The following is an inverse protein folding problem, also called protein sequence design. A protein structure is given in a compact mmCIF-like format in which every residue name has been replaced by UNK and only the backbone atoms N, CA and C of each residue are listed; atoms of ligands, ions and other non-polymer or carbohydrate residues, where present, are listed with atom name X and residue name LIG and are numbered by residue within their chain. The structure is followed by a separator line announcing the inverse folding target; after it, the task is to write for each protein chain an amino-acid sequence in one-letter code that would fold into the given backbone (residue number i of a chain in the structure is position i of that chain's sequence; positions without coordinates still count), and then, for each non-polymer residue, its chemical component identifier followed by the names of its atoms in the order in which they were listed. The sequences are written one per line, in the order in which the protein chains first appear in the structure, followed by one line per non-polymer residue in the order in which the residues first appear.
data_IF_678325519645
#
_entry.id   IF_678325519645
#
_cell.length_a   1.000
_cell.length_b   1.000
_cell.length_c   1.000
_cell.angle_alpha   90.00
_cell.angle_beta   90.00
_cell.angle_gamma   90.00
#
_symmetry.space_group_name_H-M   'P 1'
#
loop_
_entity.id
_entity.type
_entity.pdbx_description
1 polymer ?
#
# COMPACT_ATOMS: atom_id res chain seq x y z
N UNK A 1 15.57 12.35 -27.56
CA UNK A 1 14.31 12.03 -27.12
C UNK A 1 14.49 10.19 -26.91
N UNK A 2 14.86 10.28 -25.81
CA UNK A 2 15.23 8.60 -25.61
C UNK A 2 14.63 8.04 -24.42
N UNK A 3 14.17 8.70 -23.37
CA UNK A 3 13.55 7.51 -22.47
C UNK A 3 12.31 7.45 -22.05
N UNK A 4 11.07 8.23 -23.40
CA UNK A 4 10.03 7.87 -23.44
C UNK A 4 9.63 6.08 -24.07
N UNK A 5 10.61 5.91 -24.91
CA UNK A 5 11.05 3.91 -25.10
C UNK A 5 11.03 3.34 -24.55
N UNK A 6 12.46 2.99 -23.57
CA UNK A 6 12.75 2.53 -22.90
C UNK A 6 11.92 1.91 -21.54
N UNK A 7 10.73 2.73 -21.31
CA UNK A 7 9.74 2.43 -20.27
C UNK A 7 8.52 2.08 -21.16
N UNK A 8 8.79 1.48 -21.94
CA UNK A 8 7.16 0.63 -22.91
C UNK A 8 6.91 -1.03 -22.22
N UNK A 9 7.23 -0.52 -21.06
CA UNK A 9 6.68 -1.89 -20.41
C UNK A 9 5.09 -1.75 -19.46
N UNK A 10 4.96 -2.82 -19.38
CA UNK A 10 3.53 -2.76 -19.04
C UNK A 10 3.76 -2.99 -17.87
N UNK A 11 3.07 -2.47 -16.95
CA UNK A 11 2.37 -2.59 -14.72
C UNK A 11 2.20 -4.05 -14.76
N UNK A 12 2.71 -4.63 -13.91
CA UNK A 12 3.30 -6.12 -13.11
C UNK A 12 2.78 -5.62 -12.10
N UNK A 13 1.41 -6.42 -11.45
CA UNK A 13 1.42 -6.67 -9.83
C UNK A 13 2.43 -6.81 -9.30
N UNK A 14 2.79 -6.39 -8.01
CA UNK A 14 3.66 -6.88 -7.12
C UNK A 14 2.96 -7.39 -6.08
N UNK A 15 2.97 -8.19 -4.96
CA UNK A 15 2.86 -9.39 -4.41
C UNK A 15 2.37 -8.46 -3.23
N UNK A 16 3.36 -7.96 -2.52
CA UNK A 16 2.59 -7.09 -1.65
C UNK A 16 2.29 -5.93 -1.13
N UNK A 17 2.09 -5.03 -2.33
CA UNK A 17 0.92 -4.14 -3.01
C UNK A 17 -0.31 -4.34 -3.53
N UNK A 18 -1.17 -3.44 -3.42
CA UNK A 18 -2.34 -3.60 -3.80
C UNK A 18 -1.76 -3.46 -5.43
N UNK A 19 -3.14 -4.18 -6.13
CA UNK A 19 -2.70 -4.62 -7.41
C UNK A 19 -2.65 -3.47 -7.94
N UNK A 20 -2.38 -3.19 -9.35
CA UNK A 20 -2.31 -1.74 -10.08
C UNK A 20 -3.29 -1.70 -10.97
N UNK A 21 -4.25 -0.66 -10.89
CA UNK A 21 -5.19 -0.72 -11.58
C UNK A 21 -5.05 -0.34 -12.98
N UNK A 22 -3.67 -0.39 -13.62
CA UNK A 22 -3.37 0.13 -14.44
C UNK A 22 -2.52 -1.48 -15.78
N UNK A 23 -2.61 -2.54 -14.83
CA UNK A 23 -2.38 -3.88 -14.71
C UNK A 23 -2.21 -4.21 -16.06
N UNK A 24 -1.32 -4.43 -16.60
CA UNK A 24 -0.73 -4.99 -18.43
C UNK A 24 -0.71 -3.93 -19.19
N UNK A 25 -1.66 -2.41 -18.65
CA UNK A 25 -1.27 -1.29 -19.59
C UNK A 25 0.16 -0.77 -19.59
N UNK A 26 0.78 0.55 -20.07
CA UNK A 26 1.67 1.27 -19.73
C UNK A 26 1.94 2.11 -18.90
N UNK A 27 3.21 2.69 -18.41
CA UNK A 27 2.74 3.65 -17.32
C UNK A 27 2.81 4.66 -17.32
N UNK A 28 2.18 5.62 -17.10
CA UNK A 28 1.41 7.16 -17.36
C UNK A 28 1.07 7.91 -16.29
N UNK A 29 0.72 8.88 -16.68
CA UNK A 29 1.02 10.58 -15.54
C UNK A 29 -0.78 10.15 -14.53
N UNK A 30 -0.30 10.16 -13.64
CA UNK A 30 -1.34 10.21 -12.40
C UNK A 30 -1.62 11.92 -11.56
N UNK A 31 -1.87 12.29 -12.05
CA UNK A 31 -2.09 13.86 -11.28
C UNK A 31 -2.54 13.82 -9.58
N UNK A 32 -3.94 12.90 -9.74
CA UNK A 32 -4.12 12.71 -8.15
C UNK A 32 -3.26 11.85 -7.27
N UNK A 33 -1.90 11.49 -7.30
CA UNK A 33 -1.38 10.44 -6.48
C UNK A 33 -1.74 11.41 -4.77
N UNK A 34 -2.07 10.76 -3.98
CA UNK A 34 -2.28 10.98 -2.65
C UNK A 34 -0.84 11.11 -1.89
N UNK A 35 -0.20 10.65 -2.05
CA UNK A 35 1.33 9.88 -1.78
C UNK A 35 1.99 9.67 -2.69
N UNK A 36 3.70 9.65 -3.02
CA UNK A 36 4.73 9.17 -3.97
C UNK A 36 4.31 10.51 -4.95
N UNK A 37 3.90 11.32 -4.86
CA UNK A 37 4.10 12.58 -5.81
C UNK A 37 5.26 12.82 -6.65
N UNK A 38 6.08 12.29 -6.51
CA UNK A 38 7.50 12.23 -7.30
C UNK A 38 7.26 11.90 -8.70
N UNK A 39 6.44 10.32 -8.55
CA UNK A 39 6.17 9.58 -10.11
C UNK A 39 4.87 9.99 -10.84
N UNK A 40 4.23 11.43 -10.20
CA UNK A 40 2.95 11.85 -10.73
C UNK A 40 2.66 11.86 -12.37
N UNK A 41 4.18 12.38 -12.84
CA UNK A 41 4.19 12.23 -14.36
C UNK A 41 4.65 10.84 -14.76
N UNK A 42 4.94 9.99 -14.61
CA UNK A 42 4.64 8.41 -15.09
C UNK A 42 4.37 7.64 -13.88
N UNK A 43 3.50 6.68 -14.07
CA UNK A 43 3.71 5.65 -12.94
C UNK A 43 2.90 4.51 -13.46
N UNK A 44 2.90 3.52 -12.68
CA UNK A 44 2.03 2.22 -12.64
C UNK A 44 0.94 2.11 -11.12
N UNK A 45 0.99 3.06 -10.52
CA UNK A 45 0.50 3.99 -8.96
C UNK A 45 -0.80 4.31 -9.51
N UNK A 46 -1.82 3.68 -8.88
CA UNK A 46 -3.23 4.78 -8.85
C UNK A 46 -3.36 5.44 -7.05
N UNK A 47 -4.15 6.88 -7.11
CA UNK A 47 -4.21 7.14 -5.70
C UNK A 47 -4.50 5.84 -4.65
N UNK A 48 -5.38 5.25 -5.13
CA UNK A 48 -5.90 4.12 -3.84
C UNK A 48 -4.56 2.96 -3.30
N UNK A 49 -3.58 3.32 -4.29
CA UNK A 49 -2.32 2.62 -4.13
C UNK A 49 -1.17 3.34 -3.08
N UNK A 50 -1.34 4.53 -3.53
CA UNK A 50 -0.60 5.20 -2.38
C UNK A 50 -1.16 5.95 -1.51
N UNK A 51 -2.25 5.90 -1.89
CA UNK A 51 -3.15 6.03 -0.04
C UNK A 51 -2.83 4.87 1.44
N UNK A 52 -2.80 3.98 0.72
CA UNK A 52 -2.16 2.57 1.43
C UNK A 52 -0.78 3.35 1.95
N UNK A 53 -0.27 3.66 1.22
CA UNK A 53 1.37 4.19 1.53
C UNK A 53 1.53 4.99 2.86
N UNK A 54 0.34 6.32 2.65
CA UNK A 54 0.34 7.28 3.06
C UNK A 54 -0.72 7.36 4.85
N UNK A 55 -1.47 5.62 4.60
CA UNK A 55 -1.52 5.52 6.14
C UNK A 55 -0.34 4.45 6.70
N UNK A 56 0.04 4.02 6.00
CA UNK A 56 1.52 3.56 6.64
C UNK A 56 2.42 4.80 7.02
N UNK A 57 2.57 5.41 6.06
CA UNK A 57 3.67 6.59 6.56
C UNK A 57 3.39 7.63 7.91
N UNK A 58 1.71 7.53 8.08
CA UNK A 58 0.83 8.37 8.81
C UNK A 58 1.11 7.24 10.54
N UNK A 59 1.01 6.26 10.38
CA UNK A 59 1.17 5.11 11.60
C UNK A 59 2.72 4.93 11.81
N UNK A 60 3.92 5.65 10.89
CA UNK A 60 5.07 5.83 11.42
C UNK A 60 5.84 6.76 12.27
N UNK A 61 5.16 7.09 12.66
CA UNK A 61 5.17 8.46 13.55
C UNK A 61 5.41 8.64 15.21
N UNK A 62 5.49 7.01 15.07
CA UNK A 62 6.12 7.15 17.20
C UNK A 62 7.04 5.90 17.34
N UNK A 63 8.32 5.88 16.76
CA UNK A 63 8.92 4.89 17.10
C UNK A 63 10.35 4.64 16.21
N UNK A 64 10.30 5.34 15.27
CA UNK A 64 11.16 4.91 14.39
C UNK A 64 11.84 6.35 13.95
N UNK A 65 13.46 6.53 13.55
CA UNK A 65 14.09 7.25 13.51
C UNK A 65 13.57 8.11 12.28
N UNK A 66 14.15 9.44 12.11
CA UNK A 66 13.87 10.21 10.85
C UNK A 66 14.01 9.79 9.81
N UNK A 67 15.39 9.54 10.01
CA UNK A 67 16.15 8.89 8.64
C UNK A 67 15.74 8.01 7.92
N UNK A 68 15.78 6.54 9.57
CA UNK A 68 14.28 5.60 8.53
C UNK A 68 13.23 5.68 7.86
N UNK A 69 12.66 6.58 8.63
CA UNK A 69 11.35 7.13 8.15
C UNK A 69 11.37 7.28 6.71
N UNK A 70 12.25 8.66 6.46
CA UNK A 70 12.38 9.12 5.12
C UNK A 70 12.72 8.01 4.15
N UNK A 71 13.90 6.84 4.30
CA UNK A 71 14.36 6.02 3.74
C UNK A 71 13.27 4.93 2.85
N UNK A 72 13.09 4.06 4.12
CA UNK A 72 11.96 3.51 4.04
C UNK A 72 10.90 3.92 3.12
N UNK A 73 10.23 5.31 3.54
CA UNK A 73 9.36 5.75 2.23
C UNK A 73 9.15 5.96 1.64
N UNK A 74 10.48 6.60 0.50
CA UNK A 74 11.16 6.01 -0.57
C UNK A 74 11.04 4.54 -0.68
N UNK A 75 11.05 3.48 -0.02
CA UNK A 75 11.35 2.10 -0.34
C UNK A 75 9.73 1.84 -0.52
N UNK A 76 8.92 2.43 -0.07
CA UNK A 76 7.43 2.03 -0.03
C UNK A 76 6.82 2.70 -1.58
N UNK A 77 7.41 3.92 -1.87
CA UNK A 77 7.07 4.55 -3.25
C UNK A 77 7.84 4.09 -4.62
N UNK A 78 8.95 2.60 -4.01
CA UNK A 78 9.53 2.32 -5.26
C UNK A 78 8.57 1.48 -6.52
N UNK A 79 7.73 0.90 -5.71
CA UNK A 79 6.86 0.67 -6.91
C UNK A 79 6.08 1.12 -7.88
N UNK A 80 5.85 2.66 -7.57
CA UNK A 80 5.58 3.69 -8.10
C UNK A 80 6.73 3.87 -9.27
N UNK A 81 7.87 3.86 -9.24
CA UNK A 81 8.68 4.08 -10.37
C UNK A 81 8.42 2.96 -11.46
N UNK A 82 8.10 4.04 -12.49
CA UNK A 82 7.89 2.90 -14.09
C UNK A 82 9.03 2.15 -14.71
N UNK A 83 9.88 2.01 -13.97
CA UNK A 83 10.91 1.28 -14.12
C UNK A 83 10.71 -0.16 -13.52
N UNK A 84 10.64 0.27 -12.01
CA UNK A 84 9.91 -1.18 -11.14
C UNK A 84 8.76 -1.53 -11.10
N UNK A 85 7.78 -0.61 -10.83
CA UNK A 85 6.42 -0.96 -11.59
C UNK A 85 6.07 -2.09 -12.74
N UNK A 86 6.77 -1.61 -13.96
CA UNK A 86 6.90 -2.86 -15.19
C UNK A 86 7.99 -3.68 -15.47
N UNK A 87 8.84 -3.73 -14.48
CA UNK A 87 10.01 -4.86 -14.53
C UNK A 87 9.18 -5.93 -13.46
N UNK A 88 9.51 -7.45 -14.02
CA UNK A 88 9.01 -8.79 -12.88
C UNK A 88 9.62 -8.29 -11.81
N UNK A 89 10.85 -8.02 -11.22
CA UNK A 89 11.12 -8.01 -10.43
C UNK A 89 11.33 -6.26 -10.07
N UNK A 90 11.46 -5.99 -8.15
CA UNK A 90 11.65 -5.26 -7.85
C UNK A 90 13.44 -4.78 -7.78
N UNK A 91 14.32 -4.65 -8.20
CA UNK A 91 15.34 -4.45 -8.20
C UNK A 91 15.97 -2.74 -7.66
N UNK A 92 16.11 -3.04 -6.12
CA UNK A 92 17.28 -1.96 -6.01
C UNK A 92 18.97 -1.82 -5.39
N UNK A 93 19.27 -0.91 -5.61
CA UNK A 93 20.50 -0.99 -5.63
C UNK A 93 21.06 -1.25 -3.89
N UNK A 94 22.06 -2.31 -4.70
CA UNK A 94 22.81 -2.48 -2.74
C UNK A 94 23.49 -0.84 -2.06
N UNK A 95 23.40 0.06 -2.42
CA UNK A 95 24.14 0.98 -1.37
C UNK A 95 23.18 1.65 -1.38
N UNK A 96 21.92 1.65 -1.78
CA UNK A 96 20.43 1.92 -1.29
C UNK A 96 19.83 1.34 0.11
N UNK A 97 20.24 -0.09 -0.03
CA UNK A 97 19.76 -1.08 1.17
C UNK A 97 20.65 -0.91 2.17
N UNK A 98 22.26 -0.50 1.73
CA UNK A 98 23.15 -0.04 3.14
C UNK A 98 22.83 0.90 3.73
N UNK A 99 22.03 2.29 2.92
CA UNK A 99 21.40 3.30 3.87
C UNK A 99 20.25 2.59 4.96
N UNK A 100 19.39 1.82 3.87
CA UNK A 100 18.29 1.73 4.76
C UNK A 100 18.37 0.96 5.68
N UNK A 101 19.15 0.38 6.15
CA UNK A 101 19.31 -1.08 6.85
C UNK A 101 20.07 -0.12 8.09
N UNK A 102 21.45 0.56 7.61
CA UNK A 102 21.83 1.60 8.56
C UNK A 102 20.98 2.58 9.74
N UNK A 103 20.47 3.25 9.06
CA UNK A 103 19.90 3.78 9.39
C UNK A 103 18.27 3.55 10.33
N UNK A 104 17.69 2.38 9.90
CA UNK A 104 16.56 1.27 10.30
C UNK A 104 17.32 0.37 11.37
N UNK A 105 18.81 0.50 11.69
CA UNK A 105 18.78 -0.96 12.51
C UNK A 105 18.56 -1.20 13.90
N UNK A 106 18.52 -0.08 14.57
CA UNK A 106 18.06 0.08 15.94
C UNK A 106 16.23 0.68 15.85
N UNK A 107 15.55 0.51 14.81
CA UNK A 107 14.36 0.65 15.00
C UNK A 107 13.46 -0.85 14.93
N UNK A 108 11.96 -0.66 15.18
CA UNK A 108 11.45 -1.61 15.64
C UNK A 108 10.66 -2.10 14.32
N UNK A 109 10.34 -3.65 13.74
CA UNK A 109 9.73 -4.01 12.85
C UNK A 109 8.99 -5.12 13.23
N UNK A 110 8.05 -5.46 12.20
CA UNK A 110 7.32 -7.14 12.41
C UNK A 110 7.41 -7.57 11.23
N UNK A 111 6.82 -8.38 10.99
CA UNK A 111 6.97 -9.34 9.59
C UNK A 111 5.68 -9.70 9.70
N UNK A 112 4.68 -9.06 8.51
CA UNK A 112 3.58 -9.39 7.80
C UNK A 112 3.20 -10.51 7.66
N UNK A 113 2.29 -10.67 8.91
CA UNK A 113 1.94 -12.52 8.39
C UNK A 113 1.11 -12.70 7.80
N UNK A 114 0.77 -12.06 6.36
CA UNK A 114 -0.05 -12.16 5.30
C UNK A 114 1.09 -12.48 4.01
N UNK A 115 2.02 -11.41 3.83
CA UNK A 115 2.73 -11.39 3.02
C UNK A 115 4.16 -12.02 3.14
N UNK A 116 4.32 -11.84 4.92
CA UNK A 116 6.28 -12.23 5.06
C UNK A 116 6.98 -11.63 5.40
N UNK A 117 6.72 -10.21 4.55
CA UNK A 117 7.55 -9.10 4.34
C UNK A 117 7.42 -8.30 5.75
N UNK A 118 9.01 -7.46 5.71
CA UNK A 118 9.24 -6.28 6.43
C UNK A 118 8.02 -5.39 6.52
N UNK A 119 7.44 -4.85 7.56
CA UNK A 119 7.03 -3.65 8.02
C UNK A 119 7.26 -3.03 9.51
N UNK A 120 7.56 -1.85 9.34
CA UNK A 120 7.60 -0.90 10.61
C UNK A 120 6.27 -1.56 11.62
N UNK A 121 6.84 -1.50 12.72
CA UNK A 121 6.16 -1.81 13.98
C UNK A 121 5.18 -1.14 14.22
N UNK A 122 3.67 -1.09 14.17
CA UNK A 122 2.94 -0.13 14.23
C UNK A 122 2.38 -0.81 16.08
N UNK A 123 1.25 0.25 16.69
CA UNK A 123 1.21 -0.15 18.15
C UNK A 123 -0.07 -1.02 17.99
N UNK A 124 -0.64 -1.61 17.02
CA UNK A 124 -1.14 -2.85 17.09
C UNK A 124 -1.09 -3.90 17.16
N UNK A 125 0.68 -3.68 16.69
CA UNK A 125 1.37 -5.50 16.56
C UNK A 125 1.63 -5.45 18.25
N UNK A 126 1.89 -7.08 18.14
CA UNK A 126 1.84 -8.02 19.54
C UNK A 126 3.55 -8.16 19.67
N UNK A 127 3.94 -8.30 18.60
CA UNK A 127 5.47 -8.55 18.30
C UNK A 127 6.57 -8.02 17.48
N UNK A 128 7.34 -7.00 17.90
CA UNK A 128 8.11 -6.16 17.22
C UNK A 128 9.61 -6.84 17.94
N UNK A 129 10.97 -6.75 16.93
CA UNK A 129 12.11 -6.88 17.10
C UNK A 129 12.57 -6.17 15.92
N UNK A 130 14.42 -5.40 16.58
CA UNK A 130 14.42 -4.59 16.05
C UNK A 130 15.23 -5.29 14.68
N UNK A 131 15.78 -4.65 13.64
CA UNK A 131 16.18 -4.80 12.42
C UNK A 131 17.12 -5.83 12.02
N UNK A 132 18.14 -5.05 12.98
CA UNK A 132 19.25 -6.06 13.51
C UNK A 132 19.07 -7.23 13.79
N UNK A 133 17.55 -7.31 14.67
CA UNK A 133 17.80 -9.35 15.53
C UNK A 133 16.94 -10.25 14.40
N UNK A 134 16.48 -8.98 13.22
CA UNK A 134 15.83 -9.69 11.93
C UNK A 134 16.38 -10.09 10.48
N UNK A 135 17.48 -9.03 10.40
CA UNK A 135 17.85 -9.02 9.37
C UNK A 135 19.82 -9.35 9.53
N UNK A 136 20.50 -9.90 8.75
CA UNK A 136 21.70 -10.34 9.38
C UNK A 136 22.76 -9.07 8.10
N UNK A 137 22.26 -8.60 7.34
CA UNK A 137 22.77 -7.45 6.61
C UNK A 137 21.66 -6.61 5.24
N UNK A 138 22.10 -5.98 4.79
CA UNK A 138 21.66 -4.83 4.02
C UNK A 138 21.05 -5.40 2.75
N UNK A 139 21.65 -6.45 2.16
CA UNK A 139 20.82 -7.16 1.36
C UNK A 139 19.36 -7.94 1.47
N UNK A 140 19.42 -8.27 2.85
CA UNK A 140 18.87 -9.41 3.63
C UNK A 140 17.60 -8.44 3.90
N UNK A 141 17.73 -7.20 4.43
CA UNK A 141 16.83 -6.05 5.01
C UNK A 141 16.15 -5.73 3.50
N UNK A 142 16.61 -5.72 2.76
CA UNK A 142 16.09 -5.17 1.32
C UNK A 142 15.48 -6.52 0.84
N UNK A 143 15.35 -7.65 1.05
CA UNK A 143 15.11 -9.11 0.73
C UNK A 143 13.62 -9.17 1.67
N UNK A 144 14.06 -9.11 2.56
CA UNK A 144 12.71 -9.35 3.83
C UNK A 144 11.54 -8.02 3.33
N UNK A 145 12.12 -6.84 3.08
CA UNK A 145 11.15 -6.27 2.35
C UNK A 145 10.49 -6.40 1.33
N UNK A 146 10.96 -7.19 0.59
CA UNK A 146 10.43 -7.61 -0.71
C UNK A 146 10.90 -6.99 -2.10
N UNK A 147 11.98 -6.88 -1.83
CA UNK A 147 12.77 -6.52 -3.13
C UNK A 147 14.20 -7.34 -3.23
N UNK A 148 14.15 -7.29 -4.52
CA UNK A 148 15.81 -8.08 -4.99
C UNK A 148 17.08 -6.97 -4.65
N UNK A 149 18.01 -7.37 -4.21
CA UNK A 149 19.45 -6.79 -3.83
C UNK A 149 19.83 -6.22 -5.23
N UNK A 150 20.82 -5.80 -5.83
CA UNK A 150 21.82 -5.67 -6.49
C UNK A 150 22.66 -4.64 -6.89
N UNK A 151 23.88 -5.22 -7.43
CA UNK A 151 25.08 -4.20 -7.23
C UNK A 151 25.17 -3.20 -8.28
N UNK A 152 24.27 -3.05 -9.23
CA UNK A 152 24.33 -1.65 -10.66
C UNK A 152 25.21 -1.68 -11.48
N UNK A 153 26.26 -3.01 -11.81
CA UNK A 153 26.94 -3.15 -12.98
C UNK A 153 25.99 -3.22 -14.65
N UNK A 154 25.22 -3.57 -14.64
CA UNK A 154 24.23 -3.93 -15.87
C UNK A 154 22.93 -3.70 -15.92
N UNK A 155 22.43 -3.37 -14.85
CA UNK A 155 20.83 -3.09 -14.65
C UNK A 155 20.25 -1.61 -13.81
N UNK A 156 19.37 -1.09 -14.78
CA UNK A 156 19.51 0.38 -13.65
C UNK A 156 18.38 -0.40 -12.83
N UNK A 157 18.62 -0.59 -11.47
CA UNK A 157 18.00 -0.57 -10.14
C UNK A 157 17.56 0.49 -9.14
N UNK A 158 16.83 0.57 -8.46
CA UNK A 158 16.13 1.89 -7.44
C UNK A 158 17.23 2.20 -6.90
N UNK A 159 17.89 3.38 -6.63
CA UNK A 159 18.82 4.16 -6.03
C UNK A 159 17.50 4.78 -4.69
N UNK A 160 16.93 4.76 -4.56
CA UNK A 160 15.77 5.56 -3.82
C UNK A 160 16.30 7.00 -3.94
N UNK A 161 16.69 7.62 -5.31
CA UNK A 161 16.29 8.97 -6.06
C UNK A 161 15.17 9.21 -7.14
N UNK A 162 13.74 10.15 -6.28
CA UNK A 162 12.86 10.35 -6.91
C UNK A 162 13.30 11.16 -8.08
N UNK A 163 12.44 11.32 -9.08
CA UNK A 163 12.41 11.86 -10.03
C UNK A 163 12.20 13.20 -9.87
N UNK A 164 13.45 14.24 -10.66
CA UNK A 164 13.63 15.39 -10.67
C UNK A 164 12.39 15.88 -11.34
N UNK A 165 11.11 16.50 -9.68
CA UNK A 165 10.27 17.37 -9.96
C UNK A 165 9.98 18.21 -11.25
N UNK A 166 9.30 18.29 -12.04
CA UNK A 166 9.11 19.48 -13.12
C UNK A 166 9.21 20.87 -12.49
N UNK A 167 9.78 22.26 -12.94
CA UNK A 167 9.57 23.14 -12.33
C UNK A 167 8.09 23.55 -12.87
N UNK A 168 7.44 23.94 -11.85
CA UNK A 168 6.07 24.09 -12.07
C UNK A 168 5.89 25.51 -12.56
N UNK A 169 5.21 25.50 -13.64
CA UNK A 169 5.05 26.71 -15.31
C UNK A 169 4.34 27.55 -13.92
N UNK A 170 4.89 28.34 -13.36
CA UNK A 170 4.32 29.43 -12.79
C UNK A 170 3.39 29.79 -13.77
N UNK A 171 2.13 30.15 -14.12
CA UNK A 171 1.07 30.74 -14.61
C UNK A 171 1.43 32.49 -14.41
N UNK A 172 2.15 32.83 -14.64
CA UNK A 172 2.52 34.49 -14.77
C UNK A 172 1.13 35.14 -15.11
N UNK A 173 0.29 35.14 -14.24
CA UNK A 173 -0.94 36.16 -13.98
C UNK A 173 -0.48 37.60 -14.06
N UNK A 174 -0.14 37.80 -15.50
CA UNK A 174 -0.18 39.06 -15.79
C UNK A 174 -1.24 40.27 -14.95
N UNK A 175 -0.99 40.19 -14.03
CA UNK A 175 -2.29 41.84 -13.79
C UNK A 175 -1.52 42.92 -14.70
N UNK A 176 -2.32 43.03 -15.49
CA UNK A 176 -2.46 44.28 -16.64
C UNK A 176 -2.74 44.92 -16.15
N UNK A 177 -2.49 45.59 -15.51
CA UNK A 177 -2.75 47.20 -14.62
C UNK A 177 -3.06 48.45 -15.81
N UNK A 178 -4.61 47.93 -16.55
CA UNK A 178 -5.03 49.14 -17.38
C UNK A 178 -5.84 49.73 -16.67
N UNK A 179 -5.45 51.34 -16.66
CA UNK A 179 -5.98 52.60 -15.98
C UNK A 179 -6.94 53.22 -17.47
N UNK A 180 -7.95 53.47 -16.64
CA UNK A 180 -8.03 55.03 -17.03
C UNK A 180 -10.35 54.73 -17.34
N UNK A 181 -11.16 55.72 -16.57
CA UNK A 181 -12.60 55.95 -17.44
C UNK A 181 -13.55 55.89 -16.22
N UNK A 182 -13.77 56.53 -15.05
CA UNK A 182 -14.57 57.63 -15.32
C UNK A 182 -15.79 57.38 -15.56
N UNK A 183 -17.21 57.47 -15.13
CA UNK A 183 -18.11 58.07 -15.37
C UNK A 183 -19.23 56.71 -15.40
N UNK A 184 -20.40 56.49 -14.66
CA UNK A 184 -21.66 56.96 -14.16
C UNK A 184 -22.44 56.71 -13.78
N UNK A 185 -23.39 57.27 -12.30
CA UNK A 185 -24.24 57.17 -11.27
C UNK A 185 -25.68 56.07 -11.86
N UNK A 186 -26.40 56.12 -10.91
CA UNK A 186 -27.94 55.41 -10.64
C UNK A 186 -28.18 54.07 -11.18
N UNK A 187 -28.85 53.39 -10.69
CA UNK A 187 -30.05 53.74 -9.44
C UNK A 187 -31.25 52.74 -9.47
N UNK A 188 -31.65 52.31 -8.41
CA UNK A 188 -33.03 51.80 -8.25
C UNK A 188 -33.25 49.89 -8.11
N UNK A 189 -33.47 49.12 -7.19
CA UNK A 189 -34.46 48.17 -7.07
C UNK A 189 -35.20 47.05 -7.87
N UNK A 190 -34.99 46.06 -7.30
CA UNK A 190 -36.49 45.15 -8.03
C UNK A 190 -35.65 43.54 -7.21
N UNK A 191 -35.87 43.17 -6.28
CA UNK A 191 -37.10 42.52 -5.92
C UNK A 191 -37.01 41.25 -7.12
N UNK A 192 -37.55 39.98 -6.28
CA UNK A 192 -38.53 38.86 -6.16
C UNK A 192 -37.94 37.62 -7.43
N UNK A 193 -37.10 36.46 -6.49
CA UNK A 193 -36.68 35.48 -7.71
C UNK A 193 -36.73 34.32 -6.52
N UNK A 194 -37.83 34.08 -5.43
CA UNK A 194 -37.70 32.26 -4.86
C UNK A 194 -38.25 31.42 -5.73
N UNK A 195 -37.67 30.87 -5.56
CA UNK A 195 -38.36 29.27 -6.10
C UNK A 195 -37.36 28.42 -7.12
N UNK A 196 -36.63 26.76 -6.67
CA UNK A 196 -37.96 26.19 -6.31
C UNK A 196 -36.48 24.88 -5.60
N UNK A 197 -36.87 24.91 -4.18
CA UNK A 197 -36.44 23.48 -3.89
C UNK A 197 -37.08 23.75 -2.12
N UNK A 198 -38.63 23.43 -2.32
CA UNK A 198 -39.00 22.88 -1.42
C UNK A 198 -40.26 21.87 -1.27
N UNK A 199 -40.39 20.54 -1.14
CA UNK A 199 -41.92 19.57 -1.47
C UNK A 199 -41.11 18.42 -1.46
N UNK A 200 -40.82 17.34 -0.16
CA UNK A 200 -41.27 16.48 0.46
C UNK A 200 -41.02 16.10 1.34
N UNK A 201 -40.75 16.63 3.10
CA UNK A 201 -41.27 16.38 3.56
C UNK A 201 -42.40 16.74 4.49
N UNK A 202 -43.33 15.47 4.54
CA UNK A 202 -44.57 15.89 5.55
C UNK A 202 -45.40 14.64 5.29
N UNK A 203 -45.45 13.73 6.58
CA UNK A 203 -46.21 12.91 7.33
C UNK A 203 -45.33 12.37 8.25
N UNK A 204 -45.61 12.54 9.81
CA UNK A 204 -45.23 12.25 10.88
C UNK A 204 -45.69 10.70 11.20
N UNK A 205 -46.34 9.93 11.04
CA UNK A 205 -47.13 8.87 11.79
C UNK A 205 -47.05 7.84 11.09
N UNK A 206 -46.06 7.08 9.88
CA UNK A 206 -46.26 5.73 9.22
C UNK A 206 -44.97 4.90 9.35
N UNK A 207 -44.57 5.63 10.46
CA UNK A 207 -42.86 4.72 10.47
C UNK A 207 -42.57 3.51 11.35
N UNK A 208 -43.82 3.25 12.57
CA UNK A 208 -44.23 2.27 13.77
C UNK A 208 -44.46 0.94 12.60
N UNK A 209 -45.15 0.97 11.98
CA UNK A 209 -45.61 -0.27 11.22
C UNK A 209 -44.01 -0.76 10.70
N UNK A 210 -43.37 -0.29 10.01
CA UNK A 210 -42.12 -0.74 8.73
C UNK A 210 -40.55 -1.07 9.76
N UNK A 211 -40.82 -0.64 10.78
CA UNK A 211 -39.54 -1.26 11.96
C UNK A 211 -39.62 -2.47 12.73
N UNK A 212 -40.75 -3.02 12.55
CA UNK A 212 -40.98 -4.37 13.34
C UNK A 212 -40.95 -5.58 12.14
N UNK A 213 -41.08 -5.18 11.30
CA UNK A 213 -40.79 -6.55 10.30
C UNK A 213 -39.82 -6.12 9.84
N UNK A 214 -38.52 -4.77 9.54
CA UNK A 214 -37.50 -4.93 9.43
C UNK A 214 -36.18 -5.46 10.10
N UNK A 215 -36.78 -5.04 11.47
CA UNK A 215 -35.89 -5.31 12.45
C UNK A 215 -35.96 -6.79 13.09
N UNK A 216 -37.30 -7.77 13.25
CA UNK A 216 -37.47 -9.08 13.18
C UNK A 216 -36.80 -9.85 12.59
N UNK A 217 -36.74 -9.61 10.79
CA UNK A 217 -36.20 -10.33 10.18
C UNK A 217 -34.41 -10.31 10.13
N UNK A 218 -33.91 -9.31 10.37
CA UNK A 218 -32.75 -8.77 10.24
C UNK A 218 -31.83 -9.72 11.84
N UNK A 219 -33.06 -9.79 13.11
CA UNK A 219 -32.49 -10.41 14.22
C UNK A 219 -32.56 -12.27 13.92
N UNK A 220 -33.95 -12.49 13.39
CA UNK A 220 -33.80 -13.96 12.77
C UNK A 220 -32.51 -14.37 12.01
N UNK A 221 -32.10 -13.72 11.17
CA UNK A 221 -31.22 -13.66 9.77
C UNK A 221 -29.87 -13.96 10.79
N UNK A 222 -29.39 -13.07 11.43
CA UNK A 222 -28.14 -13.00 12.39
C UNK A 222 -28.21 -13.94 13.30
N UNK A 223 -29.40 -14.81 13.94
CA UNK A 223 -29.47 -15.82 15.07
C UNK A 223 -29.50 -16.64 14.22
N UNK A 224 -30.11 -16.96 12.99
CA UNK A 224 -29.82 -17.84 12.34
C UNK A 224 -28.23 -18.20 11.79
N UNK A 225 -27.54 -17.28 11.73
CA UNK A 225 -26.23 -17.20 10.80
C UNK A 225 -25.43 -17.28 12.32
N UNK A 226 -25.37 -17.44 13.16
CA UNK A 226 -24.54 -17.77 14.85
C UNK A 226 -24.99 -19.16 15.31
N UNK A 227 -25.99 -20.04 13.91
CA UNK A 227 -26.12 -21.13 14.72
C UNK A 227 -25.12 -22.20 14.00
N UNK A 228 -24.17 -22.85 14.57
CA UNK A 228 -23.33 -23.86 13.40
C UNK A 228 -24.05 -24.77 12.59
N UNK A 229 -24.78 -25.41 13.75
CA UNK A 229 -25.91 -26.64 13.20
C UNK A 229 -26.57 -26.17 11.99
N UNK A 230 -26.80 -25.11 11.94
CA UNK A 230 -27.87 -24.75 10.88
C UNK A 230 -26.95 -24.74 9.29
N UNK A 231 -25.61 -23.98 9.71
CA UNK A 231 -24.65 -24.36 8.25
C UNK A 231 -24.25 -25.98 8.26
N UNK A 232 -24.37 -27.08 8.66
CA UNK A 232 -23.42 -28.33 8.73
C UNK A 232 -25.49 -28.76 8.13
N UNK A 233 -26.39 -28.56 8.90
CA UNK A 233 -27.76 -29.11 7.92
C UNK A 233 -27.67 -28.57 6.48
N UNK A 234 -27.13 -27.26 5.99
CA UNK A 234 -27.50 -27.05 4.79
C UNK A 234 -26.25 -27.85 3.67
N UNK A 235 -25.23 -27.63 4.20
CA UNK A 235 -24.15 -28.79 4.02
C UNK A 235 -24.35 -29.98 3.12
N UNK A 236 -25.12 -30.49 4.12
CA UNK A 236 -25.48 -31.96 3.61
C UNK A 236 -27.15 -32.00 2.77
N UNK A 237 -27.67 -31.11 2.57
CA UNK A 237 -28.68 -30.73 1.28
C UNK A 237 -28.14 -30.37 0.01
N UNK A 238 -26.84 -30.05 0.40
CA UNK A 238 -26.32 -30.10 -1.37
C UNK A 238 -26.00 -28.79 -1.51
N UNK A 239 -26.83 -27.74 -1.18
CA UNK A 239 -26.99 -26.63 -1.91
C UNK A 239 -25.75 -24.94 -1.37
N UNK A 240 -24.54 -26.00 -0.99
CA UNK A 240 -23.48 -25.00 -0.48
C UNK A 240 -22.62 -25.47 -1.39
N UNK A 241 -22.12 -25.04 -2.66
CA UNK A 241 -20.61 -25.64 -3.17
C UNK A 241 -20.41 -24.10 -4.27
N UNK A 242 -20.37 -23.11 -3.24
CA UNK A 242 -18.96 -21.93 -4.04
C UNK A 242 -18.15 -21.88 -2.93
N UNK A 243 -16.95 -22.70 -3.71
CA UNK A 243 -15.72 -21.86 -3.91
C UNK A 243 -14.71 -21.98 -2.70
N UNK A 244 -14.89 -23.03 -2.21
CA UNK A 244 -13.27 -23.29 -0.74
C UNK A 244 -12.23 -24.38 -2.06
N UNK A 245 -12.55 -24.72 -2.48
CA UNK A 245 -11.43 -25.44 -3.12
C UNK A 245 -10.01 -24.75 -3.71
N UNK A 246 -9.01 -25.16 -2.89
CA UNK A 246 -7.66 -25.10 -3.84
C UNK A 246 -6.63 -24.00 -2.93
N UNK A 247 -6.91 -23.45 -1.55
CA UNK A 247 -5.76 -22.60 -0.91
C UNK A 247 -5.04 -23.69 0.32
N UNK A 248 -5.98 -25.01 0.47
CA UNK A 248 -4.94 -25.62 1.95
C UNK A 248 -3.64 -26.35 1.70
N UNK A 249 -3.61 -27.21 0.14
CA UNK A 249 -2.24 -27.92 -0.23
C UNK A 249 -1.43 -26.89 -0.16
N UNK A 250 -1.18 -25.93 -0.97
CA UNK A 250 -0.49 -25.68 -1.68
C UNK A 250 0.59 -24.72 0.18
N UNK A 251 -0.29 -24.30 0.90
CA UNK A 251 0.18 -23.55 2.11
C UNK A 251 0.89 -24.69 3.03
N UNK A 252 0.35 -25.84 2.83
CA UNK A 252 0.68 -27.07 3.76
C UNK A 252 2.34 -27.32 3.39
N UNK A 253 2.16 -27.45 1.80
CA UNK A 253 3.64 -27.79 1.42
C UNK A 253 4.83 -26.29 1.35
N UNK A 254 4.39 -25.31 1.91
CA UNK A 254 5.44 -24.49 2.17
C UNK A 254 5.62 -24.26 3.60
N UNK A 255 4.74 -24.71 4.30
CA UNK A 255 5.13 -24.82 5.85
C UNK A 255 5.73 -26.24 6.06
N UNK A 256 5.78 -27.33 5.46
CA UNK A 256 7.40 -28.51 5.47
C UNK A 256 8.28 -28.24 4.65
N UNK A 257 8.44 -27.04 3.45
CA UNK A 257 9.48 -26.41 3.44
C UNK A 257 10.34 -25.63 4.21
N UNK A 258 9.70 -24.86 4.98
CA UNK A 258 10.28 -23.78 5.82
C UNK A 258 10.66 -24.70 7.40
N UNK A 259 9.60 -25.84 7.78
CA UNK A 259 10.36 -26.70 8.93
C UNK A 259 11.35 -26.67 8.17
N UNK A 260 11.60 -27.50 7.59
CA UNK A 260 12.86 -28.37 6.87
C UNK A 260 13.91 -27.37 7.08
N UNK A 261 13.96 -26.10 6.15
CA UNK A 261 15.01 -25.06 6.82
C UNK A 261 15.52 -24.73 7.62
N UNK A 262 14.05 -24.50 9.17
CA UNK A 262 14.87 -24.16 9.75
C UNK A 262 15.49 -25.13 10.82
N UNK A 263 15.13 -26.33 10.52
CA UNK A 263 15.97 -27.73 10.98
C UNK A 263 16.91 -27.94 10.42
N UNK A 264 17.49 -27.38 9.26
CA UNK A 264 18.64 -27.64 8.87
C UNK A 264 19.58 -26.69 9.19
N UNK A 265 19.13 -25.40 9.55
CA UNK A 265 19.91 -24.22 9.67
C UNK A 265 19.88 -24.46 11.83
N UNK A 266 19.13 -25.17 12.01
CA UNK A 266 19.42 -25.68 13.97
C UNK A 266 20.61 -26.54 14.20
N UNK A 267 20.72 -27.33 12.72
CA UNK A 267 21.73 -28.63 12.82
C UNK A 267 22.70 -27.57 12.39
N UNK A 268 23.13 -26.84 11.65
CA UNK A 268 24.58 -26.29 11.27
C UNK A 268 24.72 -25.25 12.81
N UNK A 269 23.48 -24.53 13.01
CA UNK A 269 24.46 -24.01 14.39
C UNK A 269 25.02 -24.96 15.68
N UNK A 270 24.14 -25.69 16.00
CA UNK A 270 24.76 -26.68 16.20
C UNK A 270 26.18 -27.42 16.47
N UNK A 271 26.01 -27.92 15.40
CA UNK A 271 27.88 -28.37 14.64
C UNK A 271 28.49 -27.01 14.75
N UNK A 272 28.30 -26.03 14.47
CA UNK A 272 29.33 -24.94 14.92
C UNK A 272 29.63 -24.49 16.60
N UNK A 273 28.79 -24.45 16.94
CA UNK A 273 28.92 -24.67 18.28
C UNK A 273 29.65 -25.69 19.39
N UNK A 274 29.45 -26.91 18.49
CA UNK A 274 30.74 -28.40 19.17
C UNK A 274 31.99 -27.82 18.70
N UNK A 275 32.19 -27.52 17.01
CA UNK A 275 33.70 -26.80 16.99
C UNK A 275 34.16 -25.85 17.56
N UNK A 276 33.27 -24.76 18.58
CA UNK A 276 33.80 -23.71 19.04
C UNK A 276 34.39 -24.27 20.37
N UNK A 277 34.34 -25.18 21.42
CA UNK A 277 34.60 -25.61 22.31
C UNK A 277 34.96 -27.51 22.32
N UNK A 278 35.98 -27.40 21.31
CA UNK A 278 36.72 -29.26 21.31
C UNK A 278 38.37 -28.18 20.78
N UNK A 279 37.93 -27.06 20.01
CA UNK A 279 39.11 -26.28 20.54
C UNK A 279 39.77 -25.11 22.00
#
# INVERSE_FOLDING_TARGET
GGEAGRLAGKCVNKGRWPAFERQGGPAGPEPDLSFCTAYSDRTCCSRAQTDAVRISAVQLLEGMSDECRQLWLRLECAPCDPRLGTAKEMLVCTPFCERVHAACRSDWFTVDARTQELRPCHEADTVCSRLEDMSEGAADTCALAGFAAHDGSLLECFNGKEPAPKASKSTRSSKRSKSRGRGDKGGSRGVLGTGLFSGVLGAPDAWKECFVLSCGIVAVVLLVAQMPAFWDALSDMGLGRWGRGGRGVRAANRRKVHAAALARARAQQAAAYDDAFTN
#
